data_IF_578049966504
#
_entry.id   IF_578049966504
#
_cell.length_a   1.000
_cell.length_b   1.000
_cell.length_c   1.000
_cell.angle_alpha   90.00
_cell.angle_beta   90.00
_cell.angle_gamma   90.00
#
_symmetry.space_group_name_H-M   'P 1'
#
loop_
_entity.id
_entity.type
_entity.pdbx_description
1 polymer ?
#
# COMPACT_ATOMS: atom_id res chain seq x y z
N UNK A 1 19.41 0.75 1.18
CA UNK A 1 18.40 1.36 0.56
C UNK A 1 19.08 1.96 -0.69
N UNK A 2 19.06 1.45 -1.64
CA UNK A 2 19.25 1.93 -2.99
C UNK A 2 18.31 3.41 -3.70
N UNK A 3 18.58 3.99 -3.35
CA UNK A 3 17.49 5.31 -4.61
C UNK A 3 16.88 4.92 -5.33
N UNK A 4 17.90 4.21 -6.36
CA UNK A 4 16.38 3.59 -7.86
C UNK A 4 16.43 2.34 -7.70
N UNK A 5 16.10 1.87 -6.36
CA UNK A 5 15.56 0.29 -6.35
C UNK A 5 13.76 0.37 -6.51
N UNK A 6 13.18 -0.24 -7.23
CA UNK A 6 11.77 0.14 -7.35
C UNK A 6 10.93 -0.08 -6.71
N UNK A 7 9.87 0.49 -5.91
CA UNK A 7 9.14 0.30 -5.08
C UNK A 7 7.77 -0.02 -4.89
N UNK A 8 7.31 -1.08 -4.11
CA UNK A 8 5.41 -0.97 -4.14
C UNK A 8 5.48 0.31 -3.44
N UNK A 9 4.25 0.70 -4.06
CA UNK A 9 3.61 2.20 -3.49
C UNK A 9 2.09 1.64 -2.91
N UNK A 10 1.76 1.78 -2.00
CA UNK A 10 0.28 1.64 -1.58
C UNK A 10 -0.27 3.28 -0.80
N UNK A 11 -1.35 3.39 -2.10
CA UNK A 11 -2.39 4.69 -2.03
C UNK A 11 -3.54 4.51 -0.61
N UNK A 12 -3.01 4.44 0.25
CA UNK A 12 -4.72 3.78 1.24
C UNK A 12 -5.08 5.26 1.72
N UNK A 13 -6.75 5.35 1.99
CA UNK A 13 -7.32 6.05 2.62
C UNK A 13 -8.85 5.48 3.22
N UNK A 14 -8.39 5.69 4.87
CA UNK A 14 -9.56 5.16 5.61
C UNK A 14 -10.66 6.02 5.86
N UNK A 15 -12.10 5.48 5.30
CA UNK A 15 -13.20 6.16 5.86
C UNK A 15 -13.91 5.32 6.44
N UNK A 16 -14.89 6.93 7.41
CA UNK A 16 -16.04 6.17 8.52
C UNK A 16 -17.26 6.57 8.12
N UNK A 17 -18.11 6.01 7.59
CA UNK A 17 -19.02 6.24 7.29
C UNK A 17 -18.71 7.02 5.73
N UNK A 18 -19.52 8.81 5.88
CA UNK A 18 -18.89 9.48 4.68
C UNK A 18 -17.65 10.56 4.34
N UNK A 19 -16.97 9.91 6.02
CA UNK A 19 -15.44 10.96 5.95
C UNK A 19 -15.10 10.23 6.29
N UNK A 20 -13.69 11.34 5.73
CA UNK A 20 -12.67 10.34 5.18
C UNK A 20 -11.47 10.96 6.71
N UNK A 21 -11.14 9.49 7.21
CA UNK A 21 -10.50 9.53 8.53
C UNK A 21 -8.59 9.93 8.61
N UNK A 22 -8.25 9.17 7.53
CA UNK A 22 -7.03 8.93 7.13
C UNK A 22 -6.24 8.88 5.80
N UNK A 23 -5.10 9.50 5.59
CA UNK A 23 -4.76 8.79 4.36
C UNK A 23 -3.35 8.54 4.41
N UNK A 24 -2.60 7.52 3.84
CA UNK A 24 -1.06 6.95 3.71
C UNK A 24 -0.83 7.37 2.87
N UNK A 25 0.57 7.17 1.97
CA UNK A 25 1.36 7.32 1.29
C UNK A 25 2.64 5.22 1.87
N UNK A 26 2.26 4.30 1.00
CA UNK A 26 3.25 3.08 2.46
C UNK A 26 4.13 2.51 0.92
N UNK A 27 5.00 3.08 1.01
CA UNK A 27 6.58 2.30 0.75
C UNK A 27 6.95 1.53 0.74
N UNK A 28 7.04 0.30 0.21
CA UNK A 28 7.47 -1.20 0.19
C UNK A 28 8.51 -1.26 -0.96
N UNK A 29 10.10 -1.65 -0.25
CA UNK A 29 10.54 -2.32 -1.45
C UNK A 29 10.55 -3.47 -2.23
N UNK A 30 10.62 -3.26 -3.42
CA UNK A 30 9.89 -4.35 -4.49
C UNK A 30 10.74 -5.64 -4.40
N UNK A 31 11.95 -5.70 -3.55
CA UNK A 31 12.88 -7.18 -3.53
C UNK A 31 12.41 -8.09 -2.12
N UNK A 32 11.29 -7.15 -1.14
CA UNK A 32 11.46 -7.76 0.10
C UNK A 32 9.88 -7.59 -0.18
N UNK A 33 8.70 -7.00 -0.62
CA UNK A 33 7.18 -6.74 -0.47
C UNK A 33 6.40 -7.69 -1.65
N UNK A 34 5.63 -8.46 -1.49
CA UNK A 34 4.39 -7.93 -2.44
C UNK A 34 3.56 -8.38 -2.28
N UNK A 35 2.17 -7.77 -2.60
CA UNK A 35 0.74 -7.40 -2.40
C UNK A 35 0.15 -9.07 -2.96
N UNK A 36 -0.42 -9.69 -2.38
CA UNK A 36 -1.00 -11.19 -2.78
C UNK A 36 -2.47 -11.26 -1.74
N UNK A 37 -3.88 -11.70 -2.53
CA UNK A 37 -4.83 -12.05 -2.36
C UNK A 37 -5.25 -12.68 -2.54
N UNK A 38 -6.16 -13.93 -1.57
CA UNK A 38 -6.70 -15.13 -1.90
C UNK A 38 -8.29 -14.80 -1.87
N UNK A 39 -8.55 -14.52 -2.58
CA UNK A 39 -10.34 -14.54 -2.70
C UNK A 39 -11.47 -15.59 -3.03
N UNK A 40 -11.73 -16.38 -2.31
CA UNK A 40 -12.82 -17.41 -2.49
C UNK A 40 -14.36 -16.91 -2.77
N UNK A 41 -14.86 -17.54 -3.72
CA UNK A 41 -16.39 -17.05 -4.20
C UNK A 41 -17.15 -17.72 -3.63
#
# INVERSE_FOLDING_TARGET
MNPSEPCLLLHRRTWSEDKLISSALLYHPGSRYQLSSKVEL
#
